data_IF_840097070940
#
_entry.id   IF_840097070940
#
_cell.length_a   1.000
_cell.length_b   1.000
_cell.length_c   1.000
_cell.angle_alpha   90.00
_cell.angle_beta   90.00
_cell.angle_gamma   90.00
#
_symmetry.space_group_name_H-M   'P 1'
#
loop_
_entity.id
_entity.type
_entity.pdbx_description
1 polymer ?
#
# COMPACT_ATOMS: atom_id res chain seq x y z
N UNK A 1 33.44 9.34 5.00
CA UNK A 1 32.98 8.76 6.15
C UNK A 1 31.72 8.03 5.66
N UNK A 2 32.44 6.94 6.28
CA UNK A 2 31.33 5.80 5.84
C UNK A 2 29.64 6.12 6.73
N UNK A 3 28.65 5.77 6.25
CA UNK A 3 27.78 5.15 7.36
C UNK A 3 26.79 3.85 6.20
N UNK A 4 27.54 2.43 7.28
CA UNK A 4 27.30 1.11 7.28
C UNK A 4 25.78 1.46 7.57
N UNK A 5 24.91 0.28 6.18
CA UNK A 5 23.98 -0.07 6.12
C UNK A 5 22.99 -0.21 7.27
N UNK A 6 21.57 -0.05 7.23
CA UNK A 6 21.02 -1.21 8.43
C UNK A 6 20.04 -1.98 7.77
N UNK A 7 20.76 -3.28 7.83
CA UNK A 7 19.64 -4.23 6.59
C UNK A 7 18.80 -4.43 7.81
N UNK A 8 17.28 -4.08 7.81
CA UNK A 8 16.40 -4.43 8.85
C UNK A 8 15.54 -5.76 8.04
N UNK A 9 15.38 -7.00 8.71
CA UNK A 9 14.73 -7.87 8.32
C UNK A 9 13.13 -7.82 8.98
N UNK A 10 12.79 -7.05 7.31
CA UNK A 10 11.16 -6.56 7.38
C UNK A 10 10.55 -7.46 7.74
N UNK A 11 10.76 -8.71 8.20
CA UNK A 11 9.67 -9.96 7.53
C UNK A 11 8.35 -10.51 7.97
N UNK A 12 8.64 -9.54 9.39
CA UNK A 12 7.36 -10.23 10.61
C UNK A 12 7.05 -9.05 11.79
N UNK A 13 7.76 -7.90 11.68
CA UNK A 13 7.30 -7.30 12.97
C UNK A 13 6.20 -6.05 13.04
N UNK A 14 6.12 -5.06 12.31
CA UNK A 14 4.71 -4.29 11.94
C UNK A 14 3.70 -4.06 11.15
N UNK A 15 3.56 -5.04 9.88
CA UNK A 15 2.94 -4.72 8.97
C UNK A 15 1.29 -4.58 9.00
N UNK A 16 0.92 -4.99 10.32
CA UNK A 16 -0.51 -4.64 11.03
C UNK A 16 -0.57 -2.84 11.50
N UNK A 17 -1.05 -2.26 10.88
CA UNK A 17 -1.56 -0.51 11.07
C UNK A 17 -0.32 0.13 11.36
N UNK A 18 0.09 0.81 9.96
CA UNK A 18 0.32 2.35 9.68
C UNK A 18 -0.84 3.05 10.02
N UNK A 19 -2.28 1.85 9.28
CA UNK A 19 -3.34 2.55 8.81
C UNK A 19 -4.26 1.65 9.43
N UNK A 20 -5.52 2.22 10.32
CA UNK A 20 -6.09 1.32 10.75
C UNK A 20 -7.27 0.77 10.25
N UNK A 21 -7.77 1.95 9.64
CA UNK A 21 -9.17 1.83 8.71
C UNK A 21 -8.25 2.47 7.47
N UNK A 22 -8.50 1.86 6.16
CA UNK A 22 -7.90 2.07 5.09
C UNK A 22 -9.01 1.75 3.91
N UNK A 23 -9.28 2.49 2.89
CA UNK A 23 -10.18 2.33 1.50
C UNK A 23 -8.84 2.05 0.64
N UNK A 24 -9.27 0.84 -0.68
CA UNK A 24 -8.26 1.16 -1.81
C UNK A 24 -9.77 1.59 -3.03
N UNK A 25 -9.84 2.28 -3.70
CA UNK A 25 -10.80 2.75 -4.49
C UNK A 25 -10.10 2.48 -6.01
N UNK A 26 -10.92 1.83 -7.21
CA UNK A 26 -10.54 1.96 -8.60
C UNK A 26 -9.60 0.87 -8.79
N UNK A 27 -9.65 0.12 -7.77
CA UNK A 27 -8.23 -1.03 -7.85
C UNK A 27 -8.35 -1.64 -9.42
N UNK A 28 -6.83 -1.66 -10.49
CA UNK A 28 -6.32 -2.00 -11.30
C UNK A 28 -5.67 -2.49 -10.91
N UNK A 29 -5.29 -3.80 -11.66
CA UNK A 29 -4.15 -5.22 -11.17
C UNK A 29 -4.17 -5.98 -12.53
N UNK A 30 -3.08 -6.45 -13.06
CA UNK A 30 -2.31 -7.67 -13.61
C UNK A 30 -1.41 -8.49 -12.58
N UNK A 31 -0.76 -9.17 -13.51
CA UNK A 31 0.34 -9.82 -12.68
C UNK A 31 1.77 -9.24 -12.60
N UNK A 32 1.77 -7.78 -12.98
CA UNK A 32 2.96 -6.96 -12.87
C UNK A 32 2.90 -5.71 -11.91
N UNK A 33 1.34 -5.73 -12.34
CA UNK A 33 1.17 -4.06 -11.35
C UNK A 33 -0.08 -3.98 -10.68
N UNK A 34 -0.09 -3.05 -9.69
CA UNK A 34 -1.40 -2.48 -9.15
C UNK A 34 -1.52 -0.96 -9.17
N UNK A 35 -2.81 -0.68 -9.71
CA UNK A 35 -2.84 0.66 -9.39
C UNK A 35 -3.96 1.44 -8.87
N UNK A 36 -4.29 2.20 -8.58
CA UNK A 36 -5.82 2.74 -7.99
C UNK A 36 -5.52 4.05 -7.24
N UNK A 37 -6.51 3.78 -6.21
CA UNK A 37 -6.65 5.15 -5.10
C UNK A 37 -6.43 4.67 -4.08
N UNK A 38 -5.70 5.39 -2.92
CA UNK A 38 -5.72 4.80 -1.46
C UNK A 38 -5.73 5.79 -1.00
N UNK A 39 -6.90 5.65 0.00
CA UNK A 39 -6.94 6.49 1.59
C UNK A 39 -7.50 6.15 2.93
N UNK A 40 -6.91 6.81 3.65
CA UNK A 40 -6.65 6.78 5.29
C UNK A 40 -7.65 7.95 6.15
N UNK A 41 -8.83 7.72 6.50
CA UNK A 41 -9.09 9.01 6.37
C UNK A 41 -8.68 9.53 7.69
N UNK A 42 -8.90 8.37 8.81
CA UNK A 42 -7.89 8.48 10.06
C UNK A 42 -6.86 9.62 10.42
N UNK A 43 -6.16 9.71 9.01
CA UNK A 43 -4.89 10.06 8.87
C UNK A 43 -4.62 10.87 8.08
N UNK A 44 -5.73 11.68 7.21
CA UNK A 44 -5.84 12.72 6.64
C UNK A 44 -5.20 12.06 5.56
N UNK A 45 -5.09 11.10 4.78
CA UNK A 45 -4.01 10.45 3.69
C UNK A 45 -5.06 10.14 2.72
N UNK A 46 -4.55 10.60 1.53
CA UNK A 46 -5.02 10.53 0.16
C UNK A 46 -3.89 10.47 -1.15
N UNK A 47 -4.27 9.41 -1.92
CA UNK A 47 -3.13 9.56 -3.26
C UNK A 47 -3.38 8.79 -4.31
N UNK A 48 -3.51 8.89 -5.59
CA UNK A 48 -3.41 7.73 -6.34
C UNK A 48 -2.13 6.97 -6.56
N UNK A 49 -1.80 5.72 -7.02
CA UNK A 49 -0.27 4.92 -6.94
C UNK A 49 -0.51 4.21 -8.12
N UNK A 50 0.87 3.57 -8.46
CA UNK A 50 0.90 2.51 -9.55
C UNK A 50 2.23 1.75 -8.65
N UNK A 51 2.24 0.62 -8.06
CA UNK A 51 2.90 -0.16 -7.75
C UNK A 51 2.81 -1.51 -8.86
N UNK A 52 4.89 -1.55 -8.86
CA UNK A 52 5.37 -2.59 -9.19
C UNK A 52 5.10 -4.17 -8.78
N UNK A 53 4.34 -5.36 -9.17
CA UNK A 53 4.45 -6.38 -7.91
C UNK A 53 5.70 -7.09 -8.06
N UNK A 54 6.30 -7.29 -9.28
CA UNK A 54 7.46 -7.60 -9.31
C UNK A 54 8.58 -7.28 -8.90
N UNK A 55 9.12 -5.89 -9.30
CA UNK A 55 9.91 -5.22 -7.77
C UNK A 55 9.77 -4.96 -6.78
N UNK A 56 8.27 -4.83 -6.47
CA UNK A 56 7.84 -4.63 -5.38
C UNK A 56 8.30 -3.25 -4.96
N UNK A 57 8.23 -2.67 -5.89
CA UNK A 57 8.36 -1.01 -5.40
C UNK A 57 7.09 0.17 -6.07
N UNK A 58 7.00 1.05 -5.53
CA UNK A 58 5.95 2.58 -6.00
C UNK A 58 6.78 2.85 -7.45
N UNK A 59 6.01 2.75 -8.42
CA UNK A 59 6.51 3.20 -9.67
C UNK A 59 6.06 4.80 -9.29
N UNK A 60 5.05 5.15 -8.97
CA UNK A 60 4.57 6.68 -8.85
C UNK A 60 3.39 6.36 -7.59
N UNK A 61 3.48 8.08 -7.07
CA UNK A 61 2.44 8.22 -6.35
C UNK A 61 1.89 9.72 -6.32
N UNK A 62 0.89 10.06 -7.04
CA UNK A 62 0.25 11.33 -7.39
C UNK A 62 -1.01 11.64 -6.65
N UNK A 63 -1.23 12.68 -6.45
CA UNK A 63 -2.71 13.69 -6.51
C UNK A 63 -2.62 13.67 -4.34
N UNK A 64 -1.61 13.38 -4.17
CA UNK A 64 -1.29 12.87 -2.84
C UNK A 64 -1.86 14.38 -1.70
N UNK A 65 -2.32 13.88 -0.82
CA UNK A 65 -2.93 15.11 0.45
C UNK A 65 -1.88 15.39 1.67
N UNK A 66 -0.96 14.54 1.52
CA UNK A 66 0.47 14.87 2.36
C UNK A 66 1.50 14.49 1.84
N UNK A 67 2.89 15.03 2.47
CA UNK A 67 4.00 14.41 1.67
C UNK A 67 4.18 12.82 1.50
N UNK A 68 5.08 12.63 0.08
CA UNK A 68 5.17 10.96 -0.18
C UNK A 68 5.35 10.27 1.30
N UNK A 69 7.18 10.75 2.17
CA UNK A 69 7.27 10.22 3.06
C UNK A 69 6.24 10.00 4.27
N UNK A 70 5.18 10.59 4.30
CA UNK A 70 4.39 10.38 5.58
C UNK A 70 3.25 9.73 4.91
N UNK A 71 3.20 9.43 3.51
CA UNK A 71 1.85 8.55 3.44
C UNK A 71 2.26 7.09 3.38
N UNK A 72 3.96 6.73 2.83
CA UNK A 72 4.18 5.42 3.03
C UNK A 72 4.57 4.87 4.52
N UNK A 73 4.82 3.85 4.48
CA UNK A 73 3.85 2.21 3.36
C UNK A 73 2.49 2.52 2.79
N UNK A 74 2.06 2.37 1.99
CA UNK A 74 0.42 2.01 1.60
C UNK A 74 0.45 0.74 1.49
N UNK A 75 -0.52 -0.13 2.14
CA UNK A 75 -0.60 -1.20 2.82
C UNK A 75 -0.81 -2.50 1.70
N UNK A 76 0.13 -2.51 0.35
CA UNK A 76 -0.18 -3.52 -0.79
C UNK A 76 -0.32 -4.81 0.08
N UNK A 77 0.75 -4.92 0.75
CA UNK A 77 0.60 -6.71 1.30
C UNK A 77 -0.68 -7.02 1.82
N UNK A 78 -1.47 -5.83 1.90
CA UNK A 78 -3.02 -6.86 2.30
C UNK A 78 -3.62 -6.81 1.13
N UNK A 79 -3.07 -6.46 -0.17
CA UNK A 79 -4.39 -7.02 -1.28
C UNK A 79 -3.42 -7.50 -2.01
N UNK A 80 -2.00 -8.27 -1.63
CA UNK A 80 -1.56 -9.69 -1.89
C UNK A 80 -2.28 -10.63 -1.28
N UNK A 81 -2.52 -10.50 0.51
CA UNK A 81 -3.21 -11.72 0.87
C UNK A 81 -4.76 -11.81 0.52
N UNK A 82 -5.59 -10.51 0.01
CA UNK A 82 -6.54 -10.70 -0.35
C UNK A 82 -6.73 -11.17 -1.56
N UNK A 83 -6.10 -11.23 -2.69
CA UNK A 83 -5.64 -11.82 -4.08
C UNK A 83 -5.35 -13.07 -3.96
N UNK A 84 -4.67 -13.23 -2.83
CA UNK A 84 -4.36 -14.85 -2.87
C UNK A 84 -5.37 -15.48 -2.22
N UNK A 85 -6.03 -15.06 -1.26
CA UNK A 85 -7.22 -15.98 -0.51
C UNK A 85 -8.39 -15.70 -1.35
N UNK A 86 -8.84 -15.13 -2.28
CA UNK A 86 -10.03 -14.71 -3.00
C UNK A 86 -10.06 -15.08 -4.65
N UNK A 87 -8.64 -15.41 -5.06
CA UNK A 87 -8.16 -15.69 -6.79
C UNK A 87 -8.75 -14.21 -7.16
N UNK A 88 -9.30 -13.51 -6.80
CA UNK A 88 -9.78 -12.30 -7.56
C UNK A 88 -9.64 -10.57 -6.03
N UNK A 89 -9.42 -9.62 -6.81
CA UNK A 89 -9.57 -8.33 -6.38
C UNK A 89 -11.12 -7.64 -6.76
N UNK A 90 -11.60 -7.09 -5.81
CA UNK A 90 -13.03 -5.63 -6.22
C UNK A 90 -12.25 -4.52 -6.80
N UNK A 91 -13.10 -4.07 -7.55
CA UNK A 91 -12.54 -2.49 -7.74
C UNK A 91 -12.79 -2.25 -6.90
N UNK A 92 -13.31 -2.00 -5.77
CA UNK A 92 -12.76 -1.34 -4.34
C UNK A 92 -12.87 -2.32 -3.22
N UNK A 93 -11.80 -2.51 -2.41
CA UNK A 93 -11.26 -2.90 -1.33
C UNK A 93 -11.06 -2.42 0.26
N UNK A 94 -11.23 -2.50 1.41
CA UNK A 94 -11.18 -1.69 2.78
C UNK A 94 -10.78 -2.89 4.24
N UNK A 95 -10.51 -2.03 4.87
CA UNK A 95 -10.42 -3.12 6.11
C UNK A 95 -10.60 -2.15 7.07
N UNK A 96 -11.41 -2.58 7.78
CA UNK A 96 -12.22 -1.45 9.13
C UNK A 96 -12.33 -2.39 9.49
N UNK A 97 -11.91 -1.38 11.23
CA UNK A 97 -11.69 -2.32 12.28
C UNK A 97 -12.90 -1.35 13.27
N UNK A 98 -13.84 -1.81 14.46
CA UNK A 98 -14.93 -1.54 15.17
C UNK A 98 -13.94 -1.48 16.44
#
# INVERSE_FOLDING_TARGET
>A
MHFLGVHFPLSEVKMGAYYINYYFHNIEYDDGFYGGEFSAPDYDVYCKFLYDRETKEFIDIWDNTQPIDEILPIPIWWLDNKLEKNGKLGKHESKVSY
#
